data_IF_252340407428
#
_entry.id   IF_252340407428
#
_cell.length_a   1.000
_cell.length_b   1.000
_cell.length_c   1.000
_cell.angle_alpha   90.00
_cell.angle_beta   90.00
_cell.angle_gamma   90.00
#
_symmetry.space_group_name_H-M   'P 1'
#
loop_
_entity.id
_entity.type
_entity.pdbx_description
1 polymer ?
#
# COMPACT_ATOMS: atom_id res chain seq x y z
N UNK A 1 5.00 -51.71 25.35
CA UNK A 1 5.41 -50.17 24.87
C UNK A 1 4.47 -49.04 24.32
N UNK A 2 4.46 -48.24 25.44
CA UNK A 2 3.84 -46.76 24.78
C UNK A 2 4.71 -45.97 24.12
N UNK A 3 3.19 -45.60 22.65
CA UNK A 3 4.23 -44.64 21.47
C UNK A 3 4.13 -43.35 21.89
N UNK A 4 5.18 -42.72 22.56
CA UNK A 4 5.34 -41.68 22.97
C UNK A 4 5.77 -40.41 21.43
N UNK A 5 4.81 -40.37 20.63
CA UNK A 5 4.75 -39.35 19.84
C UNK A 5 5.26 -37.97 20.21
N UNK A 6 6.16 -37.46 20.03
CA UNK A 6 6.54 -35.94 20.27
C UNK A 6 5.28 -34.86 19.64
N UNK A 7 4.32 -34.77 20.26
CA UNK A 7 3.36 -33.40 19.68
C UNK A 7 4.74 -32.15 19.35
N UNK A 8 5.09 -31.87 18.35
CA UNK A 8 5.16 -30.86 17.47
C UNK A 8 4.17 -29.87 17.70
N UNK A 9 3.73 -29.15 18.31
CA UNK A 9 3.51 -27.77 18.98
C UNK A 9 4.11 -26.44 17.67
N UNK A 10 3.58 -25.99 16.42
CA UNK A 10 3.92 -25.19 16.14
C UNK A 10 3.94 -23.88 16.65
N UNK A 11 4.95 -23.32 17.52
CA UNK A 11 5.44 -22.01 17.78
C UNK A 11 5.16 -21.38 17.01
N UNK A 12 4.09 -20.32 17.77
CA UNK A 12 4.50 -18.78 17.19
C UNK A 12 3.09 -18.50 16.17
N UNK A 13 2.27 -18.60 16.12
CA UNK A 13 1.22 -18.28 15.26
C UNK A 13 0.94 -16.76 16.38
N UNK A 14 1.34 -15.74 16.34
CA UNK A 14 1.10 -14.58 16.77
C UNK A 14 -0.18 -14.02 17.00
N UNK A 15 -0.74 -13.81 17.67
CA UNK A 15 -2.27 -13.51 17.73
C UNK A 15 -2.51 -12.42 17.09
N UNK A 16 -3.44 -12.58 16.31
CA UNK A 16 -4.41 -11.66 15.41
C UNK A 16 -4.88 -11.12 16.49
N UNK A 17 -4.70 -10.48 17.62
CA UNK A 17 -5.62 -9.77 18.50
C UNK A 17 -6.19 -8.75 17.64
N UNK A 18 -7.27 -8.46 17.50
CA UNK A 18 -7.88 -7.69 16.45
C UNK A 18 -7.62 -6.21 16.48
N UNK A 19 -7.03 -5.75 14.99
CA UNK A 19 -7.26 -4.48 14.27
C UNK A 19 -8.33 -3.46 15.06
N UNK A 20 -8.95 -3.77 16.22
CA UNK A 20 -10.12 -3.02 16.72
C UNK A 20 -8.87 -1.63 16.99
N UNK A 21 -9.17 -0.67 17.01
CA UNK A 21 -9.08 0.83 17.25
C UNK A 21 -9.29 1.21 18.83
N UNK A 22 -9.17 0.05 19.30
CA UNK A 22 -9.40 0.17 21.43
C UNK A 22 -8.35 0.06 21.79
N UNK A 23 -6.81 -0.69 21.34
CA UNK A 23 -6.29 -0.26 22.21
C UNK A 23 -5.51 1.11 22.11
N UNK A 24 -5.35 1.69 23.58
CA UNK A 24 -4.81 3.25 23.79
C UNK A 24 -3.56 3.16 23.50
N UNK A 25 -3.00 2.38 22.98
CA UNK A 25 -1.26 2.48 22.18
C UNK A 25 -1.40 2.94 20.65
N UNK A 26 -2.41 1.95 20.30
CA UNK A 26 -2.54 2.11 18.57
C UNK A 26 -3.48 3.48 18.53
N UNK A 27 -4.50 3.99 19.54
CA UNK A 27 -5.07 5.40 19.56
C UNK A 27 -4.14 6.25 19.46
N UNK A 28 -2.72 6.36 20.43
CA UNK A 28 -1.41 7.28 20.36
C UNK A 28 -1.10 7.26 19.29
N UNK A 29 -0.75 6.01 18.95
CA UNK A 29 0.33 6.35 17.71
C UNK A 29 -0.80 6.69 16.36
N UNK A 30 -1.99 6.42 16.58
CA UNK A 30 -2.77 6.84 15.46
C UNK A 30 -2.71 8.41 15.13
N UNK A 31 -3.47 8.93 16.49
CA UNK A 31 -3.05 10.48 16.78
C UNK A 31 -1.89 11.29 16.40
N UNK A 32 -0.43 10.75 16.97
CA UNK A 32 0.54 11.27 16.54
C UNK A 32 0.81 11.40 15.08
N UNK A 33 0.28 10.08 13.94
CA UNK A 33 0.47 9.71 12.68
C UNK A 33 -0.27 10.50 12.31
N UNK A 34 -1.69 11.48 12.22
CA UNK A 34 -2.81 12.39 12.06
C UNK A 34 -2.38 13.77 12.54
N UNK A 35 -1.25 14.26 13.53
CA UNK A 35 -0.64 15.16 13.74
C UNK A 35 0.50 15.10 12.79
N UNK A 36 1.66 14.47 12.21
CA UNK A 36 2.35 14.22 11.68
C UNK A 36 2.12 14.75 9.98
N UNK A 37 0.79 14.43 9.90
CA UNK A 37 0.14 14.70 8.73
C UNK A 37 0.43 15.84 8.04
N UNK A 38 0.71 16.36 6.33
CA UNK A 38 0.44 17.71 6.12
C UNK A 38 0.01 17.15 4.51
N UNK A 39 -1.71 17.88 4.76
CA UNK A 39 -2.55 17.34 4.13
C UNK A 39 -2.56 15.64 3.82
N UNK A 40 -2.71 15.10 2.51
CA UNK A 40 -2.62 13.48 2.15
C UNK A 40 -1.20 12.78 2.55
N UNK A 41 -0.30 13.43 2.85
CA UNK A 41 1.30 13.16 2.89
C UNK A 41 1.59 13.38 4.12
N UNK A 42 2.56 12.79 4.43
CA UNK A 42 3.88 12.53 5.07
C UNK A 42 5.04 12.53 4.93
N UNK A 43 6.02 13.61 5.66
CA UNK A 43 6.95 13.40 4.60
C UNK A 43 8.06 12.59 5.29
N UNK A 44 9.25 12.41 4.68
CA UNK A 44 10.03 11.34 4.61
C UNK A 44 11.00 11.35 6.27
N UNK A 45 11.37 12.63 6.45
CA UNK A 45 11.50 13.05 8.32
C UNK A 45 10.70 12.65 9.14
N UNK A 46 9.31 12.85 8.87
CA UNK A 46 8.41 12.77 9.74
C UNK A 46 7.92 11.00 10.17
N UNK A 47 8.01 10.55 8.68
CA UNK A 47 7.76 9.22 9.01
C UNK A 47 9.21 8.18 9.87
N UNK A 48 10.20 8.76 9.79
CA UNK A 48 11.18 8.46 10.73
C UNK A 48 11.07 8.72 12.00
N UNK A 49 10.46 9.63 12.14
CA UNK A 49 10.29 10.22 13.72
C UNK A 49 9.11 9.00 14.06
N UNK A 50 8.26 8.79 13.29
CA UNK A 50 6.75 7.75 13.62
C UNK A 50 7.31 6.55 13.50
N UNK A 51 7.88 5.94 12.89
CA UNK A 51 8.64 4.43 13.33
C UNK A 51 9.57 4.61 14.48
N UNK A 52 10.13 5.05 15.37
CA UNK A 52 10.95 5.47 15.82
C UNK A 52 10.27 5.62 17.75
N UNK A 53 8.91 6.28 17.22
CA UNK A 53 7.80 6.35 17.75
C UNK A 53 7.24 5.19 18.39
N UNK A 54 7.14 4.44 17.19
CA UNK A 54 6.32 3.04 17.18
C UNK A 54 7.14 1.87 17.97
N UNK A 55 8.41 1.90 17.63
CA UNK A 55 9.23 0.85 18.24
C UNK A 55 9.19 0.98 20.08
N UNK A 56 9.23 2.37 20.19
CA UNK A 56 8.92 2.55 21.51
C UNK A 56 7.85 2.64 22.66
N UNK A 57 6.59 2.37 21.75
CA UNK A 57 5.67 2.36 22.12
C UNK A 57 4.56 0.84 21.75
N UNK A 58 6.22 -0.06 21.83
CA UNK A 58 6.10 -1.81 21.01
C UNK A 58 5.10 -2.22 20.03
N UNK A 59 4.69 -0.99 19.45
CA UNK A 59 4.18 -1.47 18.15
C UNK A 59 5.41 -2.13 16.78
N UNK A 60 4.93 -3.03 16.24
CA UNK A 60 5.44 -3.79 15.56
C UNK A 60 5.47 -2.93 14.06
N UNK A 61 6.61 -2.61 13.12
CA UNK A 61 7.12 -2.11 11.79
C UNK A 61 5.90 -2.54 10.61
N UNK A 62 5.10 -3.41 11.06
CA UNK A 62 3.85 -3.76 9.85
C UNK A 62 2.61 -3.30 10.54
N UNK A 63 2.27 -3.46 12.01
CA UNK A 63 1.47 -2.63 12.04
C UNK A 63 1.28 -1.24 12.21
N UNK A 64 2.64 -0.75 12.60
CA UNK A 64 2.81 1.16 12.62
C UNK A 64 2.48 1.23 10.88
N UNK A 65 3.13 0.42 10.36
CA UNK A 65 2.36 1.20 8.71
C UNK A 65 1.30 1.03 8.52
N UNK A 66 0.46 -0.22 8.83
CA UNK A 66 -0.93 -0.19 8.54
C UNK A 66 -1.44 0.52 9.10
N UNK A 67 -1.28 1.45 10.23
CA UNK A 67 -1.75 2.03 11.12
C UNK A 67 -1.89 3.73 10.66
N UNK A 68 -0.46 3.81 9.76
CA UNK A 68 -0.26 4.80 9.10
C UNK A 68 -1.16 5.07 7.41
N UNK A 69 -1.17 3.69 6.99
CA UNK A 69 -2.23 3.62 5.78
C UNK A 69 -3.34 3.92 6.00
N UNK A 70 -4.05 3.37 7.12
CA UNK A 70 -5.27 3.55 7.64
C UNK A 70 -5.81 4.86 8.09
N UNK A 71 -4.68 6.00 8.77
CA UNK A 71 -4.66 7.22 8.90
C UNK A 71 -4.82 8.17 8.12
N UNK A 72 -4.30 7.86 6.62
CA UNK A 72 -3.74 8.14 5.56
C UNK A 72 -4.76 8.43 4.64
N UNK A 73 -5.69 6.55 4.68
CA UNK A 73 -7.22 6.84 3.69
C UNK A 73 -7.87 7.54 4.58
N UNK A 74 -8.23 7.70 5.47
CA UNK A 74 -9.25 8.47 6.67
C UNK A 74 -9.23 9.66 6.35
N UNK A 75 -7.82 10.46 6.06
CA UNK A 75 -7.80 11.49 5.61
C UNK A 75 -7.46 12.18 4.67
N UNK A 76 -7.04 11.64 3.36
CA UNK A 76 -6.79 11.89 2.29
C UNK A 76 -7.99 11.61 1.36
N UNK A 77 -9.04 11.05 1.79
CA UNK A 77 -10.38 10.99 1.06
C UNK A 77 -10.35 10.00 -0.51
N UNK A 78 -10.31 9.05 -0.34
CA UNK A 78 -10.29 8.57 -1.81
C UNK A 78 -9.81 8.75 -3.04
N UNK A 79 -8.93 9.63 -2.91
CA UNK A 79 -8.01 9.80 -4.52
C UNK A 79 -6.87 9.12 -4.54
N UNK A 80 -6.31 8.15 -3.52
CA UNK A 80 -5.21 7.23 -3.81
C UNK A 80 -4.83 5.52 -3.24
N UNK A 81 -6.38 5.31 -3.42
CA UNK A 81 -6.59 3.94 -3.36
C UNK A 81 -7.11 3.47 -4.98
N UNK A 82 -6.30 3.55 -5.60
CA UNK A 82 -6.89 3.12 -7.26
C UNK A 82 -5.51 2.47 -8.10
N UNK A 83 -4.96 1.64 -6.64
CA UNK A 83 -3.68 0.75 -7.45
C UNK A 83 -4.62 -0.73 -6.62
N UNK A 84 -4.83 -1.64 -7.89
CA UNK A 84 -5.06 -3.02 -8.03
C UNK A 84 -6.46 -3.52 -7.44
N UNK A 85 -7.80 -2.93 -7.80
CA UNK A 85 -8.63 -3.96 -7.84
C UNK A 85 -9.24 -3.92 -9.39
N UNK A 86 -8.37 -4.82 -10.35
CA UNK A 86 -8.63 -5.26 -11.38
C UNK A 86 -8.61 -6.81 -11.44
N UNK A 87 -8.69 -7.17 -9.85
CA UNK A 87 -9.17 -9.33 -10.12
C UNK A 87 -10.40 -8.99 -9.41
N UNK A 88 -11.66 -8.50 -10.01
CA UNK A 88 -12.71 -9.71 -10.52
C UNK A 88 -13.58 -9.34 -11.08
N UNK A 89 -13.28 -9.62 -12.51
CA UNK A 89 -14.97 -10.03 -13.36
C UNK A 89 -15.55 -9.80 -12.44
N UNK A 90 -16.60 -9.61 -13.13
CA UNK A 90 -18.37 -10.31 -12.68
C UNK A 90 -19.02 -9.25 -11.38
N UNK A 91 -19.77 -8.53 -11.77
CA UNK A 91 -21.26 -8.06 -11.52
C UNK A 91 -21.45 -6.53 -12.05
N UNK A 92 -21.96 -6.35 -13.02
CA UNK A 92 -23.26 -5.36 -13.02
C UNK A 92 -23.17 -4.76 -14.41
N UNK A 93 -24.23 -5.86 -15.24
CA UNK A 93 -24.89 -5.49 -16.24
C UNK A 93 -25.41 -3.83 -16.12
N UNK A 94 -25.86 -3.30 -17.07
CA UNK A 94 -26.40 -2.66 -17.70
C UNK A 94 -26.63 -0.91 -18.08
N UNK A 95 -26.74 -0.31 -19.14
CA UNK A 95 -27.22 0.63 -19.10
C UNK A 95 -26.48 2.00 -19.30
N UNK A 96 -25.88 2.15 -20.35
CA UNK A 96 -25.70 3.72 -20.98
C UNK A 96 -24.83 4.76 -20.77
N UNK A 97 -23.83 4.81 -21.54
CA UNK A 97 -23.70 6.20 -22.00
C UNK A 97 -22.37 5.44 -23.35
N UNK A 98 -22.45 5.99 -24.54
CA UNK A 98 -21.79 6.01 -25.61
C UNK A 98 -21.08 7.37 -25.43
N UNK A 99 -19.68 7.29 -24.83
CA UNK A 99 -19.28 8.28 -25.36
C UNK A 99 -18.38 7.78 -26.23
N UNK A 100 -17.98 8.22 -27.70
CA UNK A 100 -17.00 7.81 -28.77
C UNK A 100 -15.92 8.05 -28.79
N UNK A 101 -14.95 7.39 -28.35
CA UNK A 101 -13.79 7.19 -28.32
C UNK A 101 -13.57 7.19 -29.90
N UNK A 102 -13.31 8.03 -30.57
CA UNK A 102 -12.70 7.66 -32.02
C UNK A 102 -11.56 7.39 -32.17
N UNK A 103 -11.38 6.19 -32.71
CA UNK A 103 -10.22 5.08 -32.67
C UNK A 103 -8.59 5.54 -32.76
N UNK A 104 -8.53 6.56 -32.88
CA UNK A 104 -7.07 7.60 -33.14
C UNK A 104 -6.75 7.58 -31.92
N UNK A 105 -7.80 7.58 -30.84
CA UNK A 105 -7.10 8.31 -29.41
C UNK A 105 -6.22 7.12 -28.65
N UNK A 106 -6.70 6.22 -29.05
CA UNK A 106 -6.24 4.87 -28.61
C UNK A 106 -4.87 4.48 -29.21
N UNK A 107 -4.92 4.90 -30.64
CA UNK A 107 -3.36 4.42 -31.41
C UNK A 107 -2.57 5.38 -30.92
N UNK A 108 -2.71 6.60 -30.80
CA UNK A 108 -1.83 7.53 -30.03
C UNK A 108 -1.40 7.35 -28.38
N UNK A 109 -2.22 6.74 -27.53
CA UNK A 109 -1.80 6.56 -26.46
C UNK A 109 -0.70 5.05 -26.53
N UNK A 110 -1.17 4.50 -26.59
CA UNK A 110 -0.37 2.74 -27.20
C UNK A 110 0.55 3.42 -27.87
N UNK A 111 1.07 4.33 -29.04
CA UNK A 111 2.38 5.04 -29.23
C UNK A 111 2.92 5.39 -28.42
N UNK A 112 2.36 6.78 -27.66
CA UNK A 112 2.89 7.07 -26.69
C UNK A 112 3.63 6.11 -25.48
N UNK A 113 3.31 5.17 -24.92
CA UNK A 113 3.14 4.16 -24.01
C UNK A 113 4.44 3.61 -24.60
N UNK A 114 4.26 3.35 -26.15
CA UNK A 114 5.98 2.24 -26.83
C UNK A 114 6.95 3.46 -26.39
N UNK A 115 6.79 4.59 -26.98
CA UNK A 115 8.05 5.78 -26.84
C UNK A 115 8.50 5.43 -25.33
N UNK A 116 7.89 5.92 -24.53
CA UNK A 116 8.15 5.89 -23.25
C UNK A 116 8.82 4.92 -23.00
N UNK A 117 8.70 3.40 -22.82
CA UNK A 117 8.59 2.46 -22.76
C UNK A 117 10.56 2.23 -23.81
N UNK A 118 10.82 2.87 -24.77
CA UNK A 118 12.10 2.61 -25.42
C UNK A 118 13.02 3.60 -25.02
N UNK A 119 12.16 4.74 -24.74
CA UNK A 119 13.27 5.89 -23.99
C UNK A 119 14.22 5.36 -22.86
N UNK A 120 12.82 5.17 -21.80
CA UNK A 120 13.28 4.14 -20.28
C UNK A 120 14.68 2.91 -20.44
N UNK A 121 14.37 1.89 -21.75
CA UNK A 121 15.40 0.83 -21.72
C UNK A 121 16.27 1.60 -22.45
N UNK A 122 16.54 2.30 -23.63
CA UNK A 122 17.63 2.93 -24.02
C UNK A 122 18.73 3.82 -22.64
N UNK A 123 17.94 4.48 -21.74
CA UNK A 123 18.35 5.20 -20.70
C UNK A 123 19.22 4.05 -19.78
N UNK A 124 18.53 2.78 -19.44
CA UNK A 124 19.01 1.88 -18.62
C UNK A 124 20.16 1.48 -19.43
N UNK A 125 20.02 1.06 -20.61
CA UNK A 125 21.23 0.65 -21.30
C UNK A 125 22.20 1.45 -21.54
N UNK A 126 22.41 2.48 -21.68
CA UNK A 126 23.34 3.56 -21.21
C UNK A 126 23.89 3.86 -20.21
N UNK A 127 23.33 3.73 -19.05
CA UNK A 127 23.93 3.87 -17.75
C UNK A 127 24.40 2.47 -17.46
N UNK A 128 23.85 1.42 -18.09
CA UNK A 128 25.16 0.03 -17.59
C UNK A 128 25.90 -0.09 -17.89
N UNK A 129 26.20 0.32 -19.83
CA UNK A 129 27.72 -0.09 -20.72
C UNK A 129 28.37 1.01 -20.56
N UNK A 130 27.69 2.62 -19.44
CA UNK A 130 28.38 3.59 -19.45
C UNK A 130 29.61 3.84 -17.90
N UNK A 131 29.62 2.42 -17.51
CA UNK A 131 30.58 2.32 -16.35
C UNK A 131 31.19 1.08 -16.49
#
# INVERSE_FOLDING_TARGET
MRDESPSILPRGVGRHRGLSSEDPVQREFAAAVSQAMEGSLIRYSKRLELMALAERLGIGRFEANLLIAQVQQRTGGADEILIHESLDESREKRSSETQETDGKDTLFLLAALFIISALVDMVLVKIFFSG
#
